data_IF_490898939877
#
_entry.id   IF_490898939877
#
_cell.length_a   1.000
_cell.length_b   1.000
_cell.length_c   1.000
_cell.angle_alpha   90.00
_cell.angle_beta   90.00
_cell.angle_gamma   90.00
#
_symmetry.space_group_name_H-M   'P 1'
#
loop_
_entity.id
_entity.type
_entity.pdbx_description
1 polymer ?
#
# COMPACT_ATOMS: atom_id res chain seq x y z
N UNK A 1 2.69 -22.37 -12.67
CA UNK A 1 1.19 -22.12 -12.49
C UNK A 1 0.83 -21.41 -13.34
N UNK A 2 -0.74 -21.64 -14.39
CA UNK A 2 -1.24 -20.96 -15.13
C UNK A 2 -2.58 -19.86 -14.39
N UNK A 3 -1.55 -18.70 -14.69
CA UNK A 3 -3.11 -17.59 -13.68
C UNK A 3 -3.62 -16.97 -15.34
N UNK A 4 -4.61 -16.26 -15.58
CA UNK A 4 -5.44 -15.66 -16.04
C UNK A 4 -4.64 -14.50 -16.18
N UNK A 5 -4.74 -14.37 -17.86
CA UNK A 5 -4.23 -13.05 -17.68
C UNK A 5 -4.81 -11.69 -17.32
N UNK A 6 -5.76 -11.87 -17.13
CA UNK A 6 -6.40 -10.61 -16.30
C UNK A 6 -6.71 -9.94 -15.05
N UNK A 7 -5.90 -11.02 -14.15
CA UNK A 7 -5.32 -10.32 -13.21
C UNK A 7 -4.14 -10.44 -12.63
N UNK A 8 -3.12 -10.39 -14.00
CA UNK A 8 -1.88 -9.92 -14.23
C UNK A 8 -1.94 -8.87 -13.41
N UNK A 9 -2.45 -7.74 -13.85
CA UNK A 9 -2.53 -6.45 -13.43
C UNK A 9 -2.63 -6.05 -12.13
N UNK A 10 -4.07 -6.59 -11.40
CA UNK A 10 -4.00 -6.56 -9.92
C UNK A 10 -3.10 -7.16 -9.47
N UNK A 11 -2.62 -8.41 -9.62
CA UNK A 11 -1.70 -8.97 -8.82
C UNK A 11 -0.46 -8.59 -8.84
N UNK A 12 0.19 -7.86 -9.77
CA UNK A 12 1.37 -6.75 -9.85
C UNK A 12 1.01 -5.81 -8.74
N UNK A 13 0.04 -4.99 -9.39
CA UNK A 13 -0.18 -3.77 -8.37
C UNK A 13 -0.02 -4.06 -7.31
N UNK A 14 -0.89 -5.40 -6.26
CA UNK A 14 -0.86 -5.75 -5.30
C UNK A 14 0.59 -6.14 -4.51
N UNK A 15 1.01 -7.11 -5.47
CA UNK A 15 2.94 -7.11 -5.11
C UNK A 15 4.00 -5.73 -4.98
N UNK A 16 3.50 -4.95 -6.10
CA UNK A 16 4.48 -3.62 -5.97
C UNK A 16 4.37 -3.02 -4.64
N UNK A 17 2.80 -2.79 -3.69
CA UNK A 17 2.61 -2.37 -3.13
C UNK A 17 3.13 -3.12 -1.92
N UNK A 18 2.57 -4.35 -2.03
CA UNK A 18 3.38 -4.88 -0.72
C UNK A 18 4.75 -4.96 -0.50
N UNK A 19 5.82 -5.02 -1.36
CA UNK A 19 7.29 -4.79 -1.51
C UNK A 19 7.37 -3.37 -1.19
N UNK A 20 6.94 -2.48 -1.57
CA UNK A 20 7.12 -1.02 -0.99
C UNK A 20 6.68 -0.98 0.10
N UNK A 21 5.78 -1.28 0.47
CA UNK A 21 5.36 -0.86 1.63
C UNK A 21 6.25 -1.34 2.88
N UNK A 22 6.25 -2.82 2.36
CA UNK A 22 7.28 -3.54 3.62
C UNK A 22 8.61 -2.80 3.55
N UNK A 23 9.32 -2.70 2.66
CA UNK A 23 10.50 -1.91 2.63
C UNK A 23 10.90 -0.37 3.21
N UNK A 24 9.51 0.29 2.57
CA UNK A 24 9.64 1.55 3.33
C UNK A 24 9.14 1.71 5.16
N UNK A 25 8.88 0.75 5.35
CA UNK A 25 8.57 0.80 6.91
C UNK A 25 9.49 0.22 7.59
N UNK A 26 10.39 -1.01 6.99
CA UNK A 26 11.06 -1.56 6.99
C UNK A 26 12.10 -0.38 7.75
N UNK A 27 12.79 0.15 6.76
CA UNK A 27 14.06 0.73 6.75
C UNK A 27 13.64 2.00 7.86
N UNK A 28 12.27 2.53 7.89
CA UNK A 28 12.12 3.46 8.54
C UNK A 28 12.19 2.90 10.21
N UNK A 29 11.77 1.66 10.42
CA UNK A 29 11.66 1.28 12.14
C UNK A 29 13.04 0.98 12.17
N UNK A 30 14.04 0.44 11.29
CA UNK A 30 15.56 0.34 11.32
C UNK A 30 16.44 1.15 11.82
N UNK A 31 15.87 2.96 11.35
CA UNK A 31 16.46 3.90 11.66
C UNK A 31 16.20 4.25 12.85
N UNK A 32 14.59 4.14 12.94
CA UNK A 32 14.07 4.84 14.23
C UNK A 32 14.79 4.48 15.45
N UNK A 33 14.67 3.12 15.54
CA UNK A 33 14.37 1.56 17.01
C UNK A 33 15.79 1.08 17.02
N UNK A 34 16.45 0.99 15.73
CA UNK A 34 17.85 -0.05 15.49
C UNK A 34 17.04 -1.31 15.68
N UNK A 35 18.34 -2.40 15.70
CA UNK A 35 17.99 -3.81 15.52
C UNK A 35 17.95 -3.98 16.94
N UNK A 36 16.74 -4.32 17.74
CA UNK A 36 16.88 -4.81 19.06
C UNK A 36 16.47 -6.87 18.89
N UNK A 37 16.38 -7.12 19.74
CA UNK A 37 15.38 -8.39 19.55
C UNK A 37 13.75 -8.48 19.89
N UNK A 38 13.50 -6.94 20.42
CA UNK A 38 12.31 -6.93 19.96
C UNK A 38 11.85 -6.43 18.68
N UNK A 39 12.67 -6.08 17.87
CA UNK A 39 12.15 -5.22 16.64
C UNK A 39 11.55 -6.03 15.11
N UNK A 40 11.55 -7.35 15.46
CA UNK A 40 10.89 -7.98 14.32
C UNK A 40 8.94 -8.42 14.57
N UNK A 41 9.39 -8.72 16.39
CA UNK A 41 8.03 -8.96 17.04
C UNK A 41 7.42 -7.74 17.42
N UNK A 42 7.54 -6.57 17.13
CA UNK A 42 7.10 -5.07 17.21
C UNK A 42 6.19 -4.77 15.79
N UNK A 43 7.47 -4.96 14.40
CA UNK A 43 7.39 -4.14 13.62
C UNK A 43 6.40 -4.71 12.50
N UNK A 44 6.91 -6.18 12.60
CA UNK A 44 5.48 -7.14 11.46
C UNK A 44 4.38 -6.91 11.75
N UNK A 45 3.58 -6.97 13.19
CA UNK A 45 2.12 -7.01 13.23
C UNK A 45 1.87 -5.43 13.03
N UNK A 46 2.61 -4.90 13.66
CA UNK A 46 2.20 -2.97 13.58
C UNK A 46 1.92 -2.27 11.44
N UNK A 47 2.91 -3.14 11.07
CA UNK A 47 2.90 -2.89 9.62
C UNK A 47 2.36 -4.27 9.24
N UNK A 48 1.89 -4.43 9.28
CA UNK A 48 0.68 -5.30 9.18
C UNK A 48 -0.96 -5.17 9.13
N UNK A 49 -1.34 -4.26 10.53
CA UNK A 49 -2.52 -3.47 10.40
C UNK A 49 -2.20 -2.17 9.89
N UNK A 50 -1.08 -1.48 9.76
CA UNK A 50 -1.17 -0.06 8.79
C UNK A 50 -1.48 -0.90 7.26
N UNK A 51 -0.66 -1.79 6.89
CA UNK A 51 -1.23 -2.36 5.47
C UNK A 51 -2.59 -2.70 5.49
N UNK A 52 -3.39 -3.27 6.38
CA UNK A 52 -4.70 -3.76 5.91
C UNK A 52 -5.49 -2.45 6.14
N UNK A 53 -5.24 -1.40 6.55
CA UNK A 53 -5.99 -0.49 6.72
C UNK A 53 -5.34 0.37 5.56
N UNK A 54 -4.74 0.27 4.74
CA UNK A 54 -4.12 0.87 3.60
C UNK A 54 -5.04 0.30 2.31
N UNK A 55 -4.76 -1.31 2.44
CA UNK A 55 -5.76 -2.03 1.37
C UNK A 55 -7.14 -1.61 1.32
N UNK A 56 -7.71 -1.09 3.07
CA UNK A 56 -9.36 -0.66 2.44
C UNK A 56 -9.33 0.77 2.13
N UNK A 57 -8.17 1.39 2.49
CA UNK A 57 -8.34 3.15 1.86
C UNK A 57 -8.25 2.92 0.31
N UNK A 58 -6.99 1.88 -0.10
CA UNK A 58 -7.11 1.83 -1.45
C UNK A 58 -8.17 1.35 -2.36
N UNK A 59 -9.14 0.96 -1.80
CA UNK A 59 -10.23 0.18 -2.75
C UNK A 59 -11.37 1.60 -2.46
N UNK A 60 -11.28 2.45 -1.41
CA UNK A 60 -12.59 3.86 -1.22
C UNK A 60 -11.97 4.69 -1.48
N UNK A 61 -10.87 5.05 -1.31
CA UNK A 61 -10.51 6.52 -1.65
C UNK A 61 -10.39 6.37 -3.53
N UNK A 62 -10.19 5.86 -4.43
CA UNK A 62 -10.86 6.15 -5.45
C UNK A 62 -12.00 6.57 -5.64
N UNK A 63 -13.14 5.63 -5.04
CA UNK A 63 -14.46 6.63 -5.37
C UNK A 63 -14.75 7.37 -5.07
N UNK A 64 -14.01 7.88 -3.44
CA UNK A 64 -14.13 9.48 -3.39
C UNK A 64 -13.35 10.46 -3.59
N UNK A 65 -12.32 10.10 -4.58
CA UNK A 65 -11.45 10.98 -5.55
C UNK A 65 -12.33 11.28 -6.70
N UNK A 66 -12.49 10.20 -6.92
CA UNK A 66 -13.38 10.24 -8.29
C UNK A 66 -15.00 11.53 -8.15
N UNK A 67 -15.68 11.52 -7.15
CA UNK A 67 -16.58 12.43 -6.68
C UNK A 67 -15.85 13.78 -6.66
N UNK A 68 -14.34 14.22 -5.83
CA UNK A 68 -13.92 15.18 -6.16
C UNK A 68 -13.58 15.48 -7.26
N UNK A 69 -13.16 14.75 -8.03
CA UNK A 69 -12.56 15.38 -9.71
C UNK A 69 -14.11 15.53 -9.97
N UNK A 70 -15.26 15.42 -10.03
CA UNK A 70 -16.54 16.17 -10.46
C UNK A 70 -16.33 17.45 -10.13
N UNK A 71 -15.81 18.13 -9.17
CA UNK A 71 -15.15 19.08 -9.16
C UNK A 71 -14.63 20.22 -9.99
N UNK A 72 -13.65 19.41 -10.90
CA UNK A 72 -12.76 20.26 -11.48
C UNK A 72 -13.47 19.78 -13.13
N UNK A 73 -13.43 21.79 -13.71
CA UNK A 73 -13.53 21.36 -14.97
C UNK A 73 -11.77 21.38 -15.69
N UNK A 74 -11.53 20.11 -16.45
CA UNK A 74 -10.45 20.18 -16.80
C UNK A 74 -11.00 20.46 -18.47
N UNK A 75 -10.24 21.93 -18.65
CA UNK A 75 -10.44 22.63 -20.03
C UNK A 75 -9.00 22.03 -20.50
N UNK A 76 -8.87 20.97 -21.62
CA UNK A 76 -8.36 20.87 -22.61
C UNK A 76 -7.62 22.01 -23.32
N UNK A 77 -5.99 22.71 -23.50
CA UNK A 77 -6.15 23.82 -24.44
C UNK A 77 -5.81 23.72 -25.57
#
# INVERSE_FOLDING_TARGET
MNINKIYKSFIYTVLIGLFNSCFISFILVSINLGYSHTFLIHWLPMWGEAFLCAMVCAYIFPRIINKLMTFITFVDK
#
